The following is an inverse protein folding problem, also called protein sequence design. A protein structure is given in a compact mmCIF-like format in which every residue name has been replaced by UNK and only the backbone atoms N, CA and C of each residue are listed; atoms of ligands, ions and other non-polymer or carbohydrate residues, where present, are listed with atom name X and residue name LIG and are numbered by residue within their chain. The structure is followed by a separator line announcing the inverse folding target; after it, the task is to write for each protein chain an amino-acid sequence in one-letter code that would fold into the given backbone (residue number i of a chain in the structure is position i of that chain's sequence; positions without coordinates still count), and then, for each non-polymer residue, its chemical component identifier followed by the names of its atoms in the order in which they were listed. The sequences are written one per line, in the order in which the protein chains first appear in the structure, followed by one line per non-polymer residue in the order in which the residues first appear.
data_IF_868397076932
#
_entry.id   IF_868397076932
#
_cell.length_a   1.000
_cell.length_b   1.000
_cell.length_c   1.000
_cell.angle_alpha   90.00
_cell.angle_beta   90.00
_cell.angle_gamma   90.00
#
_symmetry.space_group_name_H-M   'P 1'
#
loop_
_entity.id
_entity.type
_entity.pdbx_description
1 polymer ?
#
# COMPACT_ATOMS: atom_id res chain seq x y z
N UNK A 1 -19.18 4.20 -11.09
CA UNK A 1 -18.22 2.58 -10.39
C UNK A 1 -18.96 1.55 -10.87
N UNK A 2 -20.27 1.38 -10.94
CA UNK A 2 -21.09 0.38 -11.24
C UNK A 2 -20.52 -0.45 -12.69
N UNK A 3 -20.40 0.80 -13.74
CA UNK A 3 -20.17 0.80 -15.11
C UNK A 3 -18.64 0.51 -15.31
N UNK A 4 -17.58 0.66 -14.54
CA UNK A 4 -16.42 0.47 -14.31
C UNK A 4 -16.21 -1.06 -13.99
N UNK A 5 -17.06 -1.43 -13.18
CA UNK A 5 -17.42 -3.05 -13.25
C UNK A 5 -17.44 -3.89 -14.21
N UNK A 6 -18.85 -3.68 -14.47
CA UNK A 6 -19.77 -4.07 -15.91
C UNK A 6 -18.67 -4.10 -17.18
N UNK A 7 -17.65 -2.70 -17.78
CA UNK A 7 -16.94 -2.92 -18.28
C UNK A 7 -15.77 -4.00 -18.15
N UNK A 8 -15.21 -4.16 -17.05
CA UNK A 8 -13.99 -4.88 -17.17
C UNK A 8 -14.46 -6.45 -16.98
N UNK A 9 -16.08 -6.69 -16.88
CA UNK A 9 -16.34 -8.34 -16.82
C UNK A 9 -17.06 -8.50 -18.36
N UNK A 10 -17.78 -7.44 -19.34
CA UNK A 10 -17.58 -7.26 -20.65
C UNK A 10 -16.52 -7.86 -21.34
N UNK A 11 -15.63 -7.68 -21.12
CA UNK A 11 -13.74 -8.36 -20.82
C UNK A 11 -14.03 -9.32 -20.95
N UNK A 12 -14.70 -10.37 -20.03
CA UNK A 12 -13.80 -11.20 -19.15
C UNK A 12 -12.83 -11.34 -18.37
N UNK A 13 -12.90 -10.22 -17.76
CA UNK A 13 -11.73 -9.92 -17.03
C UNK A 13 -12.30 -9.56 -15.46
N UNK A 14 -11.60 -9.52 -14.41
CA UNK A 14 -11.85 -8.74 -13.01
C UNK A 14 -11.30 -7.91 -12.32
N UNK A 15 -11.53 -7.32 -11.83
CA UNK A 15 -11.13 -5.88 -11.59
C UNK A 15 -10.24 -6.54 -10.44
N UNK A 16 -9.05 -6.17 -10.02
CA UNK A 16 -7.97 -6.46 -9.08
C UNK A 16 -8.57 -5.33 -7.92
N UNK A 17 -7.65 -4.00 -8.33
CA UNK A 17 -8.11 -2.97 -7.58
C UNK A 17 -8.09 -1.69 -7.97
N UNK A 18 -8.49 -0.71 -7.64
CA UNK A 18 -8.09 0.55 -7.96
C UNK A 18 -6.79 1.16 -7.85
N UNK A 19 -6.93 1.93 -8.57
CA UNK A 19 -5.13 2.87 -8.27
C UNK A 19 -5.02 4.54 -8.95
N UNK A 20 -4.01 5.14 -8.57
CA UNK A 20 -4.02 6.40 -9.06
C UNK A 20 -2.54 6.57 -9.26
N UNK A 21 -2.59 6.86 -11.17
CA UNK A 21 -1.69 6.93 -12.09
C UNK A 21 -1.32 8.41 -12.37
N UNK A 22 -2.16 9.38 -11.87
CA UNK A 22 -1.44 10.76 -12.41
C UNK A 22 0.13 11.27 -11.09
N UNK A 23 0.58 11.81 -12.02
CA UNK A 23 1.96 12.28 -11.75
C UNK A 23 1.16 13.47 -10.41
N UNK A 24 0.42 14.30 -10.64
CA UNK A 24 -0.18 15.56 -9.64
C UNK A 24 -0.91 15.10 -8.59
N UNK A 25 -1.24 13.67 -8.61
CA UNK A 25 -2.35 13.12 -7.36
C UNK A 25 -1.97 11.73 -6.80
N UNK A 26 -1.14 12.03 -6.19
CA UNK A 26 -1.04 10.78 -5.07
C UNK A 26 -2.08 9.88 -4.49
N UNK A 27 -2.98 10.18 -4.63
CA UNK A 27 -4.67 9.98 -4.63
C UNK A 27 -5.39 8.76 -5.18
N UNK A 28 -5.12 7.81 -4.44
CA UNK A 28 -5.63 5.90 -5.61
C UNK A 28 -6.63 5.49 -4.87
N UNK A 29 -6.40 4.82 -3.85
CA UNK A 29 -7.27 3.51 -3.65
C UNK A 29 -8.12 4.08 -2.04
N UNK A 30 -7.18 5.01 -1.50
CA UNK A 30 -8.08 5.97 -0.15
C UNK A 30 -9.41 6.80 -0.61
N UNK A 31 -9.49 6.83 -2.41
CA UNK A 31 -10.82 7.27 -2.82
C UNK A 31 -11.73 6.37 -2.90
N UNK A 32 -11.30 5.46 -3.16
CA UNK A 32 -12.40 4.04 -3.57
C UNK A 32 -12.62 3.42 -1.69
N UNK A 33 -12.17 3.79 -0.75
CA UNK A 33 -11.82 3.24 0.93
C UNK A 33 -13.17 4.60 1.40
N UNK A 34 -14.52 4.02 1.82
CA UNK A 34 -15.00 4.55 2.61
C UNK A 34 -14.51 4.93 3.96
N UNK A 35 -13.58 4.07 4.50
CA UNK A 35 -13.09 4.44 5.72
C UNK A 35 -12.10 6.03 5.89
N UNK A 36 -11.63 6.00 4.49
CA UNK A 36 -10.75 7.15 4.37
C UNK A 36 -11.77 8.83 4.87
N UNK A 37 -13.04 8.15 4.42
CA UNK A 37 -14.15 9.60 5.06
C UNK A 37 -14.88 9.84 5.91
N UNK A 38 -15.02 8.42 6.43
CA UNK A 38 -16.31 8.41 7.39
C UNK A 38 -15.34 7.83 8.78
N UNK A 39 -13.81 8.52 9.24
CA UNK A 39 -13.30 8.05 10.16
C UNK A 39 -14.04 8.64 11.68
N UNK A 40 -14.99 9.53 11.45
CA UNK A 40 -16.31 9.84 12.43
C UNK A 40 -16.76 9.21 13.17
N UNK A 41 -17.57 8.42 11.63
CA UNK A 41 -19.29 7.92 11.95
C UNK A 41 -18.83 6.16 11.93
N UNK A 42 -18.43 5.63 12.54
CA UNK A 42 -18.09 4.13 13.00
C UNK A 42 -18.96 2.90 12.79
N UNK A 43 -19.97 3.92 13.31
CA UNK A 43 -21.41 2.56 13.07
C UNK A 43 -21.58 2.70 11.40
N UNK A 44 -21.62 4.12 10.59
CA UNK A 44 -22.18 3.81 9.80
C UNK A 44 -21.03 3.03 8.34
N UNK A 45 -19.57 3.09 8.81
CA UNK A 45 -18.67 2.24 8.56
C UNK A 45 -18.80 0.81 8.56
N UNK A 46 -19.29 0.59 9.99
CA UNK A 46 -19.68 -1.17 10.47
C UNK A 46 -20.40 -1.75 8.99
N UNK A 47 -21.80 -0.82 8.83
CA UNK A 47 -22.65 -1.00 8.15
C UNK A 47 -22.42 -1.37 6.44
N UNK A 48 -21.69 -0.14 6.00
CA UNK A 48 -20.51 -0.33 4.81
C UNK A 48 -19.47 -1.36 4.13
N UNK A 49 -19.14 -2.07 5.47
CA UNK A 49 -18.24 -3.08 5.56
C UNK A 49 -18.63 -4.20 5.13
N UNK A 50 -19.78 -4.44 5.25
CA UNK A 50 -20.36 -5.39 5.53
C UNK A 50 -21.40 -6.04 3.77
N UNK A 51 -21.17 -4.66 2.72
CA UNK A 51 -21.81 -4.82 1.68
C UNK A 51 -20.40 -5.34 0.59
N UNK A 52 -21.34 -5.72 -0.34
CA UNK A 52 -20.00 -6.33 -1.52
C UNK A 52 -19.16 -4.97 -1.81
N UNK A 53 -17.96 -5.53 -1.74
CA UNK A 53 -16.49 -4.46 -2.64
C UNK A 53 -16.91 -3.47 -3.39
N UNK A 54 -18.09 -3.94 -4.48
CA UNK A 54 -18.58 -3.08 -6.07
C UNK A 54 -19.23 -1.78 -5.02
N UNK A 55 -20.24 -2.88 -4.08
CA UNK A 55 -21.13 -0.68 -3.77
C UNK A 55 -20.43 -0.08 -2.54
N UNK A 56 -19.34 -0.60 -1.70
CA UNK A 56 -18.81 0.03 -0.70
C UNK A 56 -17.30 0.85 -1.40
N UNK A 57 -17.15 0.62 -2.70
CA UNK A 57 -16.46 1.80 -3.71
C UNK A 57 -17.53 2.33 -4.39
N UNK A 58 -18.65 2.14 -4.91
CA UNK A 58 -19.45 3.06 -5.29
C UNK A 58 -19.66 4.54 -4.38
N UNK A 59 -19.95 3.91 -2.96
CA UNK A 59 -19.83 4.90 -1.97
C UNK A 59 -18.97 5.46 -1.57
N UNK A 60 -17.89 5.30 -1.83
CA UNK A 60 -16.49 6.18 -1.70
C UNK A 60 -16.32 7.04 -2.73
N UNK A 61 -16.78 6.57 -4.22
CA UNK A 61 -16.77 7.32 -5.52
C UNK A 61 -17.52 8.97 -5.17
N UNK A 62 -19.20 8.32 -4.46
CA UNK A 62 -19.52 9.29 -4.51
C UNK A 62 -19.79 10.45 -3.29
N UNK A 63 -18.86 9.96 -2.36
CA UNK A 63 -18.32 11.07 -1.43
C UNK A 63 -16.67 11.79 -2.40
N UNK A 64 -16.30 11.47 -3.21
CA UNK A 64 -15.68 11.89 -3.90
C UNK A 64 -16.14 13.14 -4.99
N UNK A 65 -17.06 12.75 -5.37
CA UNK A 65 -17.70 13.32 -5.63
C UNK A 65 -17.23 14.59 -6.99
N UNK A 66 -15.84 14.03 -7.46
CA UNK A 66 -15.38 15.01 -8.59
C UNK A 66 -14.66 13.89 -9.31
N UNK A 67 -14.22 13.27 -9.61
CA UNK A 67 -13.30 12.10 -10.24
C UNK A 67 -14.07 11.79 -11.33
N UNK A 68 -13.18 12.03 -12.31
CA UNK A 68 -14.02 12.08 -13.94
C UNK A 68 -13.10 10.93 -14.61
N UNK A 69 -11.88 10.47 -13.82
CA UNK A 69 -11.29 9.33 -14.86
C UNK A 69 -10.90 8.23 -13.19
N UNK A 70 -10.67 7.06 -13.86
CA UNK A 70 -10.68 5.96 -12.98
C UNK A 70 -9.13 4.98 -13.62
N UNK A 71 -8.40 5.04 -12.59
CA UNK A 71 -7.22 3.75 -13.21
C UNK A 71 -7.06 2.44 -12.08
N UNK A 72 -7.12 1.30 -12.88
CA UNK A 72 -7.41 0.02 -12.28
C UNK A 72 -6.61 -1.12 -12.60
N UNK A 73 -6.12 -2.04 -12.19
CA UNK A 73 -5.94 -3.14 -12.43
C UNK A 73 -6.65 -3.69 -12.95
N UNK A 74 -6.36 -5.39 -13.67
CA UNK A 74 -7.55 -5.98 -14.33
C UNK A 74 -6.50 -7.55 -14.51
N UNK A 75 -7.57 -8.56 -14.01
CA UNK A 75 -6.60 -9.81 -14.21
C UNK A 75 -7.62 -10.73 -14.87
N UNK A 76 -7.52 -12.04 -15.85
CA UNK A 76 -8.40 -13.04 -15.81
C UNK A 76 -8.81 -13.75 -14.72
N UNK A 77 -7.76 -14.08 -13.59
CA UNK A 77 -8.44 -14.59 -12.66
C UNK A 77 -8.27 -13.55 -11.38
N UNK A 78 -9.71 -13.76 -10.47
CA UNK A 78 -9.25 -13.72 -8.93
C UNK A 78 -8.12 -14.00 -8.17
N UNK A 79 -7.48 -13.33 -7.29
CA UNK A 79 -6.02 -13.50 -6.03
C UNK A 79 -5.12 -13.18 -7.11
N UNK A 80 -4.85 -11.95 -7.79
CA UNK A 80 -3.36 -12.25 -8.70
C UNK A 80 -2.84 -11.56 -8.00
N UNK A 81 -3.28 -10.31 -6.79
CA UNK A 81 -2.66 -9.90 -6.24
C UNK A 81 -1.61 -9.91 -5.24
N UNK A 82 0.02 -9.74 -5.48
CA UNK A 82 1.13 -9.67 -4.68
C UNK A 82 1.01 -9.66 -2.89
N UNK A 83 0.69 -10.74 -1.80
CA UNK A 83 0.75 -10.66 -0.39
C UNK A 83 2.07 -10.22 -0.05
N UNK A 84 1.77 -9.37 1.58
CA UNK A 84 2.48 -10.07 2.27
C UNK A 84 2.96 -11.53 2.94
N UNK A 85 2.41 -11.89 2.85
CA UNK A 85 2.37 -13.29 3.15
C UNK A 85 3.40 -14.55 2.25
N UNK A 86 3.88 -13.72 1.23
CA UNK A 86 4.24 -14.65 -0.26
C UNK A 86 5.88 -13.74 0.25
N UNK A 87 6.73 -14.55 1.06
CA UNK A 87 8.26 -13.95 0.89
C UNK A 87 8.93 -13.65 0.30
N UNK A 88 8.83 -14.67 -1.66
CA UNK A 88 9.11 -14.17 -2.27
C UNK A 88 8.56 -12.70 -2.88
N UNK A 89 7.97 -12.22 -2.76
CA UNK A 89 7.35 -10.68 -3.09
C UNK A 89 8.58 -10.26 -2.60
N UNK A 90 9.33 -9.02 -3.43
CA UNK A 90 9.84 -7.96 -3.51
C UNK A 90 9.28 -6.49 -3.31
N UNK A 91 9.40 -5.80 -2.01
CA UNK A 91 8.70 -4.50 -1.73
C UNK A 91 9.17 -3.49 -2.48
N UNK A 92 8.59 -2.36 -2.95
CA UNK A 92 9.33 -1.44 -3.48
C UNK A 92 8.22 -0.04 -3.80
N UNK A 93 9.16 0.86 -3.47
CA UNK A 93 8.28 2.34 -3.41
C UNK A 93 7.82 2.51 -4.94
N UNK A 94 7.10 3.30 -5.24
CA UNK A 94 6.04 3.40 -6.29
C UNK A 94 6.95 5.07 -6.69
N UNK A 95 7.19 5.18 -8.10
CA UNK A 95 7.49 6.45 -8.35
C UNK A 95 8.83 7.21 -8.71
N UNK A 96 10.17 6.35 -7.84
CA UNK A 96 10.95 6.52 -7.59
C UNK A 96 11.12 7.57 -6.59
N UNK A 97 10.87 7.52 -5.31
CA UNK A 97 11.21 8.36 -4.34
C UNK A 97 11.95 7.70 -3.46
N UNK A 98 13.26 7.99 -4.17
CA UNK A 98 14.73 7.45 -3.46
C UNK A 98 15.09 8.27 -2.05
N UNK A 99 15.06 7.49 -1.35
CA UNK A 99 15.79 7.78 0.08
C UNK A 99 14.38 7.96 0.93
N UNK A 100 13.03 7.92 0.52
CA UNK A 100 12.04 8.28 1.49
C UNK A 100 12.03 7.35 2.17
N UNK A 101 12.17 6.06 1.79
CA UNK A 101 12.40 4.48 3.01
C UNK A 101 13.42 5.07 3.89
N UNK A 102 14.09 5.54 3.96
CA UNK A 102 15.48 5.78 4.64
C UNK A 102 14.87 7.14 5.37
N UNK A 103 14.44 8.28 4.72
CA UNK A 103 14.14 9.08 5.63
C UNK A 103 12.78 9.32 6.92
N UNK A 104 11.94 8.18 6.72
CA UNK A 104 11.22 7.47 7.13
C UNK A 104 11.83 6.65 8.34
N UNK A 105 12.63 6.08 8.06
CA UNK A 105 13.72 4.86 9.10
C UNK A 105 14.16 5.67 10.02
N UNK A 106 14.65 7.06 9.91
CA UNK A 106 15.18 7.63 10.46
C UNK A 106 14.28 8.59 11.15
N UNK A 107 13.15 9.01 10.81
CA UNK A 107 12.49 9.95 11.85
C UNK A 107 11.82 8.46 12.56
N UNK A 108 11.34 7.62 12.55
CA UNK A 108 11.31 6.78 13.66
C UNK A 108 12.11 5.85 14.41
N UNK A 109 13.42 6.12 14.45
CA UNK A 109 14.75 6.44 15.17
C UNK A 109 14.61 7.31 15.99
N UNK A 110 14.40 8.18 15.35
CA UNK A 110 14.50 9.62 15.67
C UNK A 110 13.46 10.27 16.84
N UNK A 111 12.07 9.59 16.68
CA UNK A 111 11.27 9.65 17.23
C UNK A 111 10.54 8.17 17.86
N UNK A 112 11.07 7.48 18.83
CA UNK A 112 10.61 6.10 19.03
C UNK A 112 9.60 6.01 19.99
N UNK A 113 8.23 5.53 19.55
CA UNK A 113 7.09 5.22 20.60
C UNK A 113 6.04 6.44 19.62
N UNK A 114 5.99 7.01 18.78
CA UNK A 114 5.76 8.10 18.13
C UNK A 114 4.97 7.72 17.10
N UNK A 115 3.26 8.33 16.63
CA UNK A 115 3.10 7.79 15.28
C UNK A 115 3.18 8.97 14.10
N UNK A 116 3.57 7.61 13.44
CA UNK A 116 4.07 8.97 12.13
C UNK A 116 2.91 8.87 11.08
N UNK A 117 2.67 10.87 10.64
CA UNK A 117 1.55 10.97 10.12
C UNK A 117 2.69 11.64 8.60
N UNK A 118 2.25 10.84 7.52
CA UNK A 118 2.25 10.97 6.23
C UNK A 118 1.47 11.82 5.62
N UNK A 119 1.58 12.97 5.30
CA UNK A 119 0.92 14.28 4.49
C UNK A 119 0.87 14.27 3.25
N UNK A 120 0.15 14.22 2.12
CA UNK A 120 0.45 14.47 0.42
C UNK A 120 -0.66 15.45 0.33
N UNK A 121 -0.80 15.92 -1.20
CA UNK A 121 -1.52 16.95 -1.47
C UNK A 121 -2.71 17.01 -1.26
N UNK A 122 -3.87 17.63 -1.38
CA UNK A 122 -5.28 17.32 -0.96
C UNK A 122 -5.62 17.09 0.11
N UNK A 123 -5.25 17.81 1.61
CA UNK A 123 -4.98 17.29 2.44
C UNK A 123 -5.31 15.70 3.34
N UNK A 124 -4.70 14.56 1.64
CA UNK A 124 -4.87 13.37 2.10
C UNK A 124 -3.66 13.14 3.37
N UNK A 125 -4.07 12.13 4.79
CA UNK A 125 -2.79 11.97 5.44
C UNK A 125 -3.63 10.29 6.05
N UNK A 126 -2.54 10.01 6.25
CA UNK A 126 -2.47 8.25 6.85
C UNK A 126 -1.21 8.34 8.37
N UNK A 127 -1.81 8.07 9.10
CA UNK A 127 -1.24 8.17 10.30
C UNK A 127 -0.80 6.42 10.60
N UNK A 128 -0.01 6.31 11.03
CA UNK A 128 0.35 5.00 11.68
C UNK A 128 1.28 4.56 13.01
N UNK A 129 1.37 3.60 13.55
CA UNK A 129 2.31 3.32 14.59
C UNK A 129 3.36 2.58 14.14
N UNK A 130 4.83 3.00 14.46
CA UNK A 130 5.71 1.91 13.77
C UNK A 130 6.14 0.99 14.56
N UNK A 131 6.35 -0.08 14.16
CA UNK A 131 6.52 -1.43 15.20
C UNK A 131 7.83 -0.80 15.41
N UNK A 132 8.57 -2.10 16.48
CA UNK A 132 10.07 -2.11 17.17
C UNK A 132 10.82 -2.27 15.78
N UNK A 133 10.82 -2.93 14.72
CA UNK A 133 11.45 -3.47 13.73
C UNK A 133 11.54 -2.54 12.21
N UNK A 134 10.53 -1.87 12.27
CA UNK A 134 9.63 -1.30 11.23
C UNK A 134 11.09 -0.39 10.32
N UNK A 135 11.73 0.34 11.30
CA UNK A 135 12.90 1.57 10.74
C UNK A 135 14.02 0.17 10.06
N UNK A 136 13.99 -0.89 10.87
CA UNK A 136 15.33 -1.48 10.27
C UNK A 136 14.33 -2.12 8.79
N UNK A 137 13.07 -2.73 8.92
CA UNK A 137 12.56 -3.28 7.35
C UNK A 137 12.55 -2.39 6.60
N UNK A 138 12.41 -0.99 7.05
CA UNK A 138 12.45 0.22 5.98
C UNK A 138 13.84 0.44 5.15
N UNK A 139 14.85 0.27 6.40
CA UNK A 139 16.43 0.38 5.71
C UNK A 139 16.76 -0.66 4.95
N UNK A 140 16.26 -1.68 4.69
CA UNK A 140 16.76 -2.80 4.04
C UNK A 140 15.50 -3.09 2.91
N UNK A 141 14.29 -2.16 2.43
CA UNK A 141 14.18 -1.97 1.28
C UNK A 141 14.04 -1.77 0.20
N UNK A 142 14.83 -1.59 -0.34
CA UNK A 142 15.42 -1.24 -2.09
C UNK A 142 15.31 -1.44 -3.05
N UNK A 143 13.67 -1.81 -2.94
CA UNK A 143 12.88 -2.58 -4.09
C UNK A 143 13.51 -3.38 -4.88
N UNK A 144 14.78 -4.25 -4.36
CA UNK A 144 15.89 -5.39 -5.10
C UNK A 144 15.16 -6.75 -4.39
N UNK A 145 15.39 -6.34 -3.20
CA UNK A 145 15.17 -7.64 -2.08
C UNK A 145 13.94 -8.11 -1.67
N UNK A 146 13.66 -9.41 -1.74
CA UNK A 146 12.41 -10.50 -1.26
C UNK A 146 12.16 -10.00 0.00
N UNK A 147 11.42 -9.78 0.79
CA UNK A 147 10.59 -9.90 2.18
C UNK A 147 11.59 -10.97 2.87
N UNK A 148 11.66 -12.06 2.03
CA UNK A 148 12.52 -13.14 3.14
C UNK A 148 13.96 -12.52 3.50
N UNK A 149 14.76 -11.93 2.84
CA UNK A 149 16.11 -11.40 2.48
C UNK A 149 16.24 -10.18 3.56
N UNK A 150 15.19 -9.33 3.32
CA UNK A 150 14.65 -8.06 4.33
C UNK A 150 14.88 -8.48 5.68
N UNK A 151 14.16 -9.40 6.12
CA UNK A 151 13.83 -10.34 7.81
C UNK A 151 14.43 -10.51 8.08
N UNK A 152 15.46 -11.66 7.22
CA UNK A 152 16.49 -11.99 7.58
C UNK A 152 17.82 -10.96 7.96
N UNK A 153 17.58 -9.92 7.19
CA UNK A 153 18.63 -9.02 7.69
C UNK A 153 18.65 -8.27 8.87
N UNK A 154 17.16 -7.85 9.19
CA UNK A 154 16.98 -7.55 10.53
C UNK A 154 16.80 -8.75 11.78
N UNK A 155 16.27 -9.61 11.77
CA UNK A 155 16.94 -10.89 12.22
C UNK A 155 18.17 -10.70 12.63
N UNK A 156 19.45 -10.38 12.00
CA UNK A 156 20.59 -10.66 12.08
C UNK A 156 21.45 -9.46 12.60
N UNK A 157 20.46 -8.12 12.61
CA UNK A 157 21.17 -7.05 13.62
C UNK A 157 20.44 -7.05 14.84
N UNK A 158 19.78 -8.16 15.35
CA UNK A 158 19.68 -8.70 16.62
C UNK A 158 20.20 -9.39 17.24
N UNK A 159 20.92 -9.40 18.23
CA UNK A 159 22.21 -9.64 18.61
C UNK A 159 21.34 -10.76 19.75
N UNK A 160 20.44 -10.62 20.67
CA UNK A 160 19.59 -11.58 21.46
C UNK A 160 17.94 -11.51 21.06
N UNK A 161 17.28 -12.70 21.48
CA UNK A 161 15.81 -12.81 20.80
C UNK A 161 15.98 -12.42 19.69
N UNK A 162 15.94 -13.35 18.48
CA UNK A 162 15.62 -12.68 17.33
C UNK A 162 14.33 -12.55 17.03
N UNK A 163 13.63 -12.06 16.53
CA UNK A 163 12.02 -12.28 15.85
C UNK A 163 12.13 -13.40 15.15
N UNK A 164 10.95 -14.14 14.97
CA UNK A 164 10.08 -14.98 13.80
C UNK A 164 9.75 -14.34 12.87
N UNK A 165 9.54 -15.04 11.63
CA UNK A 165 9.16 -13.76 10.32
C UNK A 165 7.61 -13.87 10.60
N UNK A 166 6.83 -13.82 11.27
CA UNK A 166 5.59 -13.71 12.13
C UNK A 166 5.31 -12.33 12.42
N UNK A 167 6.20 -12.64 13.63
CA UNK A 167 6.47 -11.73 14.65
C UNK A 167 6.64 -10.13 13.83
N UNK A 168 7.55 -10.36 12.49
CA UNK A 168 8.03 -9.09 11.40
C UNK A 168 7.03 -8.73 10.67
N UNK A 169 6.43 -9.99 10.38
CA UNK A 169 5.38 -9.07 8.98
C UNK A 169 4.23 -8.37 10.22
N UNK A 170 4.07 -8.80 11.54
CA UNK A 170 2.66 -8.36 12.35
C UNK A 170 3.32 -6.93 12.34
N UNK A 171 4.64 -7.13 12.77
CA UNK A 171 5.18 -5.50 12.95
C UNK A 171 5.25 -3.98 11.85
N UNK A 172 5.16 -5.18 10.90
CA UNK A 172 5.52 -4.40 9.18
C UNK A 172 3.69 -3.86 8.39
N UNK A 173 3.18 -5.16 8.98
CA UNK A 173 2.19 -4.88 8.34
C UNK A 173 1.07 -3.26 8.11
N UNK A 174 1.27 -3.01 9.35
CA UNK A 174 0.24 -1.77 9.58
C UNK A 174 1.22 -0.42 9.13
N UNK A 175 2.02 -0.37 8.73
CA UNK A 175 2.96 0.44 7.84
C UNK A 175 2.69 0.47 6.56
N UNK A 176 3.04 -0.67 6.02
CA UNK A 176 2.81 -1.29 4.47
C UNK A 176 1.13 -1.12 4.23
N UNK A 177 0.16 -1.56 5.16
CA UNK A 177 -1.27 -1.25 4.42
C UNK A 177 -2.02 0.58 4.56
N UNK A 178 -0.88 1.33 5.47
CA UNK A 178 -0.98 2.72 5.06
C UNK A 178 -0.59 3.15 4.44
N UNK A 179 1.47 2.16 3.65
CA UNK A 179 1.75 3.12 2.27
C UNK A 179 1.09 2.31 1.27
N UNK A 180 0.26 1.40 1.28
CA UNK A 180 -0.19 0.65 0.18
C UNK A 180 -1.73 1.27 0.19
N UNK A 181 -1.99 1.79 1.04
CA UNK A 181 -3.69 2.08 1.01
C UNK A 181 -3.19 3.96 -0.20
N UNK A 182 -2.06 4.93 -0.29
CA UNK A 182 -1.67 5.58 -0.65
C UNK A 182 -1.14 5.06 -2.01
N UNK A 183 -0.81 4.35 -2.68
CA UNK A 183 -0.06 3.17 -3.75
C UNK A 183 1.34 4.13 -3.29
N UNK A 184 2.24 3.54 -2.30
CA UNK A 184 3.80 4.68 -2.16
C UNK A 184 4.19 2.98 -2.34
N UNK A 185 4.16 1.76 -1.70
CA UNK A 185 4.94 0.97 -1.39
C UNK A 185 3.84 -0.03 -2.37
N UNK A 186 4.05 -0.79 -3.24
CA UNK A 186 3.73 -2.04 -3.86
C UNK A 186 4.59 -3.40 -3.93
N UNK A 187 4.13 -4.41 -3.93
CA UNK A 187 4.61 -5.31 -3.73
C UNK A 187 4.83 -6.16 -5.67
N UNK A 188 6.06 -7.07 -5.80
CA UNK A 188 6.06 -7.97 -6.52
C UNK A 188 6.70 -9.17 -6.50
N UNK A 189 5.88 -9.96 -7.30
CA UNK A 189 6.70 -11.41 -7.01
C UNK A 189 8.59 -11.46 -7.71
N UNK A 190 9.67 -12.04 -6.79
CA UNK A 190 10.92 -12.07 -7.79
C UNK A 190 11.01 -12.61 -8.99
N UNK A 191 10.24 -13.12 -9.82
CA UNK A 191 10.00 -13.76 -11.03
C UNK A 191 9.87 -12.77 -11.67
N UNK A 192 9.11 -11.22 -11.66
CA UNK A 192 8.34 -10.62 -12.37
C UNK A 192 9.48 -9.49 -12.38
N UNK A 193 9.71 -8.85 -13.56
CA UNK A 193 10.76 -7.87 -13.78
C UNK A 193 10.52 -7.02 -13.48
N UNK A 194 11.67 -5.94 -12.71
CA UNK A 194 11.25 -4.56 -12.41
C UNK A 194 10.58 -3.68 -13.47
N UNK A 195 9.62 -3.18 -12.87
CA UNK A 195 8.97 -2.57 -13.96
C UNK A 195 9.61 -1.42 -14.64
N UNK A 196 9.74 -1.27 -16.29
CA UNK A 196 10.48 -0.34 -16.90
C UNK A 196 10.33 1.08 -16.75
N UNK A 197 9.42 1.37 -16.11
CA UNK A 197 8.70 2.64 -16.24
C UNK A 197 9.52 3.54 -15.12
N UNK A 198 9.84 2.71 -14.17
CA UNK A 198 11.09 3.15 -13.12
C UNK A 198 12.54 3.64 -13.15
N UNK A 199 12.39 3.32 -14.65
CA UNK A 199 14.26 3.30 -15.11
C UNK A 199 14.17 4.37 -16.31
N UNK A 200 13.03 5.42 -17.04
CA UNK A 200 13.42 6.19 -18.23
C UNK A 200 12.52 7.24 -17.71
N UNK A 201 12.22 7.92 -17.04
CA UNK A 201 11.50 9.06 -16.35
C UNK A 201 12.36 9.32 -15.28
N UNK A 202 13.61 9.98 -15.55
CA UNK A 202 13.81 10.68 -14.10
C UNK A 202 13.27 11.79 -14.36
N UNK A 203 13.04 12.26 -12.74
CA UNK A 203 12.38 13.99 -13.10
C UNK A 203 13.16 15.03 -12.68
#
# INVERSE_FOLDING_TARGET
MPEVYDFVESCQLKLIEFTGFHIDDINARELYTPSFYLKSNPVFLEKISKLPKKDQQAIAELMVGSRSQHAFYVAKNENTKASLDDLNNIPYFVRQMTGLHNQIANNILSNPNTFVKLSFRLNTSVTFKPGIYTASILKYMDGAQTLESIFEKVRNECSNNKPSIPELLADFKPVFEAFELLDLILLRNNNVPEFYSLKRFPI
#
